data_IF_068817978133
#
_entry.id   IF_068817978133
#
_cell.length_a   1.000
_cell.length_b   1.000
_cell.length_c   1.000
_cell.angle_alpha   90.00
_cell.angle_beta   90.00
_cell.angle_gamma   90.00
#
_symmetry.space_group_name_H-M   'P 1'
#
loop_
_entity.id
_entity.type
_entity.pdbx_description
1 polymer ?
#
# COMPACT_ATOMS: atom_id res chain seq x y z
N UNK A 1 79.30 -20.53 -51.00
CA UNK A 1 79.21 -20.47 -49.31
C UNK A 1 78.26 -20.24 -49.39
N UNK A 2 76.80 -20.36 -48.60
CA UNK A 2 75.53 -20.81 -48.51
C UNK A 2 75.16 -19.60 -47.71
N UNK A 3 74.20 -18.37 -47.96
CA UNK A 3 73.11 -17.48 -46.95
C UNK A 3 72.49 -18.55 -47.04
N UNK A 4 72.14 -18.23 -45.41
CA UNK A 4 70.64 -19.25 -44.80
C UNK A 4 69.68 -17.52 -44.74
N UNK A 5 68.67 -17.51 -45.24
CA UNK A 5 67.70 -15.94 -44.84
C UNK A 5 66.66 -17.24 -43.62
N UNK A 6 66.57 -16.91 -42.57
CA UNK A 6 65.64 -16.94 -41.43
C UNK A 6 64.58 -16.31 -41.76
N UNK A 7 63.32 -17.03 -41.73
CA UNK A 7 62.33 -16.25 -41.76
C UNK A 7 61.25 -15.81 -40.41
N UNK A 8 61.23 -15.05 -40.26
CA UNK A 8 60.21 -14.38 -38.50
C UNK A 8 58.95 -14.53 -39.39
N UNK A 9 58.19 -15.75 -38.35
CA UNK A 9 56.67 -15.73 -39.08
C UNK A 9 56.29 -14.69 -37.31
N UNK A 10 55.66 -13.37 -37.79
CA UNK A 10 54.57 -12.63 -36.86
C UNK A 10 53.19 -13.28 -36.76
N UNK A 11 52.88 -13.98 -35.51
CA UNK A 11 51.52 -14.47 -35.14
C UNK A 11 50.79 -13.40 -35.07
N UNK A 12 49.96 -12.67 -35.81
CA UNK A 12 48.84 -11.89 -35.11
C UNK A 12 47.66 -12.54 -34.06
N UNK A 13 47.76 -11.91 -32.63
CA UNK A 13 46.60 -12.75 -32.11
C UNK A 13 45.89 -11.43 -32.71
N UNK A 14 44.48 -11.92 -32.79
CA UNK A 14 43.10 -11.53 -33.11
C UNK A 14 42.89 -11.74 -31.67
N UNK A 15 42.75 -10.71 -30.89
CA UNK A 15 41.78 -10.51 -29.40
C UNK A 15 40.44 -10.35 -29.63
N UNK A 16 39.60 -11.52 -29.39
CA UNK A 16 38.17 -10.86 -30.05
C UNK A 16 37.36 -10.65 -28.64
N UNK A 17 38.10 -9.01 -27.93
CA UNK A 17 36.45 -8.63 -27.26
C UNK A 17 34.99 -8.90 -27.65
N UNK A 18 34.40 -9.87 -26.98
CA UNK A 18 33.19 -10.51 -26.50
C UNK A 18 32.93 -9.29 -25.71
N UNK A 19 32.22 -8.04 -26.51
CA UNK A 19 31.52 -7.50 -25.47
C UNK A 19 30.16 -8.31 -25.16
N UNK A 20 29.82 -8.94 -24.32
CA UNK A 20 28.60 -9.36 -23.87
C UNK A 20 27.71 -8.59 -23.22
N UNK A 21 26.73 -8.20 -24.16
CA UNK A 21 25.27 -7.87 -24.17
C UNK A 21 24.92 -8.60 -22.76
N UNK A 22 24.63 -8.13 -21.84
CA UNK A 22 24.03 -8.55 -20.24
C UNK A 22 22.39 -8.01 -20.88
N UNK A 23 21.76 -9.09 -21.92
CA UNK A 23 19.85 -9.09 -22.35
C UNK A 23 19.31 -9.10 -20.94
N UNK A 24 18.70 -8.37 -20.27
CA UNK A 24 18.30 -8.03 -18.78
C UNK A 24 17.47 -9.15 -19.39
N UNK A 25 17.39 -10.36 -18.37
CA UNK A 25 15.80 -11.02 -18.50
C UNK A 25 14.88 -10.86 -18.63
N UNK A 26 13.64 -11.64 -19.15
CA UNK A 26 12.16 -11.33 -19.20
C UNK A 26 11.86 -10.55 -18.27
N UNK A 27 12.12 -11.15 -17.15
CA UNK A 27 11.75 -11.07 -16.05
C UNK A 27 12.15 -9.43 -15.22
N UNK A 28 13.06 -9.07 -15.70
CA UNK A 28 14.01 -7.59 -15.54
C UNK A 28 12.97 -6.65 -16.33
N UNK A 29 12.82 -6.82 -16.93
CA UNK A 29 12.14 -5.74 -18.28
C UNK A 29 10.08 -5.65 -17.53
N UNK A 30 9.93 -6.33 -16.83
CA UNK A 30 8.64 -6.23 -16.72
C UNK A 30 8.24 -5.40 -15.46
N UNK A 31 9.42 -5.80 -14.71
CA UNK A 31 9.57 -4.91 -13.32
C UNK A 31 9.61 -3.31 -13.12
N UNK A 32 8.57 -2.97 -12.10
CA UNK A 32 7.76 -1.36 -12.33
C UNK A 32 7.65 -0.72 -13.57
N UNK A 33 7.00 -1.35 -14.37
CA UNK A 33 6.54 -1.15 -15.40
C UNK A 33 5.03 -0.23 -15.39
N UNK A 34 4.92 0.51 -16.25
CA UNK A 34 4.08 1.49 -16.34
C UNK A 34 2.54 1.18 -16.68
N UNK A 35 1.62 0.64 -15.61
CA UNK A 35 0.38 0.33 -15.72
C UNK A 35 0.47 -1.02 -15.35
N UNK A 36 1.74 -1.56 -14.47
CA UNK A 36 1.45 -3.31 -13.67
C UNK A 36 0.39 -2.81 -12.45
N UNK A 37 -0.36 -3.44 -11.67
CA UNK A 37 -0.48 -3.17 -10.29
C UNK A 37 0.30 -3.41 -9.03
N UNK A 38 0.55 -2.70 -7.96
CA UNK A 38 1.31 -2.99 -6.72
C UNK A 38 0.48 -3.52 -5.98
N UNK A 39 0.26 -4.36 -5.13
CA UNK A 39 -1.29 -4.95 -4.56
C UNK A 39 -0.43 -5.32 -3.11
N UNK A 40 -0.79 -5.26 -1.96
CA UNK A 40 -0.93 -5.29 -0.76
C UNK A 40 -1.34 -6.67 -0.48
N UNK A 41 -1.40 -8.15 -0.98
CA UNK A 41 -2.16 -8.87 -0.82
C UNK A 41 -1.74 -9.66 0.82
N UNK A 42 -2.55 -9.18 1.61
CA UNK A 42 -2.35 -9.23 3.46
C UNK A 42 -2.11 -10.78 3.82
N UNK A 43 -3.02 -11.36 3.64
CA UNK A 43 -3.44 -12.76 4.27
C UNK A 43 -2.34 -14.34 3.79
N UNK A 44 -2.00 -13.65 2.47
CA UNK A 44 -0.89 -13.92 1.63
C UNK A 44 0.78 -13.25 2.05
N UNK A 45 0.81 -13.05 3.35
CA UNK A 45 2.06 -12.37 3.83
C UNK A 45 3.01 -12.01 2.64
N UNK A 46 2.64 -11.10 1.64
CA UNK A 46 3.22 -10.88 0.53
C UNK A 46 2.75 -9.30 -0.12
N UNK A 47 3.85 -8.66 -0.92
CA UNK A 47 3.41 -7.79 -2.02
C UNK A 47 3.99 -8.02 -3.17
N UNK A 48 2.85 -8.20 -3.87
CA UNK A 48 3.29 -8.16 -5.64
C UNK A 48 2.86 -7.30 -6.36
N UNK A 49 3.86 -7.25 -7.71
CA UNK A 49 3.70 -6.33 -8.99
C UNK A 49 2.93 -7.24 -10.00
N UNK A 50 1.37 -6.82 -10.66
CA UNK A 50 1.11 -7.67 -11.48
C UNK A 50 1.01 -6.99 -12.72
N UNK A 51 0.90 -7.88 -13.85
CA UNK A 51 0.85 -7.11 -15.39
C UNK A 51 -0.37 -6.63 -15.14
N UNK A 52 -0.57 -6.18 -16.55
CA UNK A 52 -2.22 -6.15 -17.33
C UNK A 52 -2.91 -7.43 -17.50
N UNK A 53 -2.50 -8.78 -17.87
CA UNK A 53 -3.11 -9.85 -17.45
C UNK A 53 -3.21 -10.61 -16.00
N UNK A 54 -2.49 -9.95 -15.10
CA UNK A 54 -2.81 -10.79 -13.34
C UNK A 54 -1.63 -11.53 -13.09
N UNK A 55 -0.41 -11.90 -14.52
CA UNK A 55 0.81 -12.24 -14.01
C UNK A 55 1.74 -12.19 -12.82
N UNK A 56 1.89 -12.30 -11.87
CA UNK A 56 3.09 -11.58 -10.93
C UNK A 56 4.08 -11.22 -11.67
N UNK A 57 4.71 -10.73 -11.71
CA UNK A 57 6.13 -9.95 -12.38
C UNK A 57 7.12 -9.89 -11.13
N UNK A 58 7.28 -9.52 -9.95
CA UNK A 58 8.00 -9.15 -8.73
C UNK A 58 6.87 -9.65 -7.64
N UNK A 59 7.86 -9.92 -6.27
CA UNK A 59 7.08 -10.24 -5.22
C UNK A 59 8.02 -9.86 -4.32
N UNK A 60 7.64 -9.36 -2.79
CA UNK A 60 8.15 -9.66 -1.54
C UNK A 60 7.10 -10.43 -0.94
N UNK A 61 7.99 -11.31 0.15
CA UNK A 61 7.16 -11.77 1.06
C UNK A 61 7.28 -13.35 0.89
N UNK A 62 7.08 -14.45 1.51
CA UNK A 62 7.50 -15.75 1.41
C UNK A 62 5.96 -16.69 1.29
N UNK A 63 5.04 -15.97 1.54
CA UNK A 63 3.63 -16.59 1.29
C UNK A 63 2.81 -16.82 3.02
N UNK A 64 1.98 -17.45 2.88
CA UNK A 64 0.43 -17.82 3.46
C UNK A 64 1.29 -18.55 5.21
N UNK A 65 2.24 -18.71 5.09
CA UNK A 65 2.81 -19.48 5.69
C UNK A 65 3.78 -19.36 6.57
N UNK A 66 4.86 -18.33 6.08
CA UNK A 66 5.74 -17.89 6.83
C UNK A 66 5.62 -16.52 7.49
N UNK A 67 6.13 -16.72 8.70
CA UNK A 67 5.74 -15.42 9.89
C UNK A 67 7.41 -15.03 10.48
N UNK A 68 8.00 -15.01 9.67
CA UNK A 68 9.83 -14.71 9.50
C UNK A 68 10.17 -13.33 9.59
N UNK A 69 10.76 -12.84 10.24
CA UNK A 69 11.14 -11.28 9.53
C UNK A 69 12.04 -11.21 8.32
N UNK A 70 12.15 -12.49 7.33
CA UNK A 70 12.55 -12.48 6.33
C UNK A 70 11.02 -11.75 5.20
N UNK A 71 9.73 -11.91 5.29
CA UNK A 71 8.70 -11.68 5.07
C UNK A 71 8.11 -10.27 5.47
N UNK A 72 7.21 -10.03 4.98
CA UNK A 72 5.96 -8.83 5.57
C UNK A 72 4.92 -9.80 5.79
N UNK A 73 4.32 -9.58 7.50
CA UNK A 73 3.23 -10.08 7.91
C UNK A 73 2.07 -9.69 7.74
N UNK A 74 0.89 -10.06 7.34
CA UNK A 74 -0.25 -9.47 7.61
C UNK A 74 0.14 -7.70 6.78
N UNK A 75 0.19 -7.84 5.62
CA UNK A 75 1.15 -6.39 4.61
C UNK A 75 -0.47 -5.14 4.29
N UNK A 76 -0.67 -4.11 4.77
CA UNK A 76 -1.44 -3.52 5.18
C UNK A 76 -1.21 -2.30 3.55
N UNK A 77 -0.07 -1.87 3.45
CA UNK A 77 0.00 -1.12 2.44
C UNK A 77 1.74 -1.27 2.08
N UNK A 78 1.35 -0.66 0.74
CA UNK A 78 2.73 -0.84 -0.46
C UNK A 78 2.61 0.39 -1.55
N UNK A 79 4.10 0.87 -1.22
CA UNK A 79 4.25 1.91 -2.43
C UNK A 79 5.61 1.55 -3.11
N UNK A 80 5.47 1.97 -4.46
CA UNK A 80 6.78 2.14 -5.46
C UNK A 80 7.30 3.67 -5.26
N UNK A 81 8.70 3.68 -4.86
CA UNK A 81 9.55 4.52 -4.54
C UNK A 81 10.62 4.16 -5.77
N UNK A 82 10.39 4.78 -7.19
CA UNK A 82 11.63 4.07 -8.13
C UNK A 82 11.69 3.28 -7.59
N UNK A 83 12.89 2.06 -8.15
CA UNK A 83 13.28 0.59 -7.85
C UNK A 83 12.92 0.30 -6.39
N UNK A 84 12.73 0.83 -5.31
CA UNK A 84 12.36 0.36 -3.95
C UNK A 84 11.15 0.22 -3.89
N UNK A 85 10.41 -1.06 -2.94
CA UNK A 85 9.12 -0.48 -2.40
C UNK A 85 8.76 -0.58 -1.11
N UNK A 86 8.48 0.49 -0.59
CA UNK A 86 8.31 0.59 1.11
C UNK A 86 6.53 0.30 1.18
N UNK A 87 6.75 -1.06 2.43
CA UNK A 87 5.93 -1.53 3.03
C UNK A 87 5.27 -1.18 4.28
N UNK A 88 4.10 -1.21 4.44
CA UNK A 88 3.70 -1.65 6.29
C UNK A 88 3.27 -3.16 6.53
N UNK A 89 4.04 -3.84 7.36
CA UNK A 89 3.75 -5.23 7.92
C UNK A 89 3.10 -4.80 9.41
N UNK A 90 1.43 -4.79 9.40
CA UNK A 90 0.53 -4.60 10.32
C UNK A 90 0.71 -6.16 11.49
N UNK A 91 0.76 -6.82 10.85
CA UNK A 91 0.63 -8.35 11.27
C UNK A 91 -0.78 -9.12 11.20
N UNK A 92 -0.90 -10.18 11.69
CA UNK A 92 -2.29 -10.62 11.42
C UNK A 92 -2.63 -10.88 12.97
N UNK A 93 -4.08 -10.51 13.03
CA UNK A 93 -5.05 -10.78 14.21
C UNK A 93 -4.99 -12.59 14.52
N UNK A 94 -5.07 -13.07 16.04
CA UNK A 94 -5.04 -13.96 16.47
C UNK A 94 -7.02 -14.61 16.14
N UNK A 95 -6.64 -15.58 15.10
CA UNK A 95 -8.30 -16.39 14.94
C UNK A 95 -8.71 -16.07 13.68
N UNK A 96 -7.86 -14.82 13.07
CA UNK A 96 -8.37 -14.72 11.53
C UNK A 96 -8.30 -16.05 10.23
N UNK A 97 -9.75 -16.33 10.09
CA UNK A 97 -10.24 -17.07 9.28
C UNK A 97 -9.48 -17.30 7.67
N UNK A 98 -9.21 -16.21 7.49
CA UNK A 98 -8.19 -15.81 5.85
C UNK A 98 -6.96 -16.50 6.47
N UNK A 99 -6.62 -16.58 7.74
CA UNK A 99 -4.77 -16.76 7.53
C UNK A 99 -4.61 -18.27 8.85
N UNK A 100 -5.45 -19.03 8.16
CA UNK A 100 -4.93 -20.21 9.17
C UNK A 100 -3.66 -20.78 9.71
N UNK A 101 -2.69 -20.39 8.97
CA UNK A 101 -1.43 -20.87 9.53
C UNK A 101 -0.95 -19.60 10.46
N UNK A 102 -1.51 -18.61 11.11
CA UNK A 102 -1.33 -18.00 12.05
C UNK A 102 -1.89 -18.66 13.26
N UNK A 103 -1.34 -19.35 13.82
CA UNK A 103 -2.23 -20.49 15.04
C UNK A 103 -1.25 -19.83 16.53
N UNK A 104 -0.64 -18.48 16.79
CA UNK A 104 -0.61 -18.00 17.77
C UNK A 104 -1.70 -17.39 18.73
N UNK A 105 -2.06 -17.86 19.65
CA UNK A 105 -2.89 -16.78 20.48
C UNK A 105 -3.09 -15.88 20.46
N UNK A 106 -2.00 -14.27 20.28
CA UNK A 106 -2.15 -13.62 20.58
C UNK A 106 -1.85 -12.91 18.83
N UNK A 107 -2.04 -13.37 17.90
CA UNK A 107 -1.78 -13.17 16.51
C UNK A 107 -0.49 -13.15 16.00
N UNK A 108 -0.27 -13.05 14.99
CA UNK A 108 0.94 -12.67 14.06
C UNK A 108 1.92 -11.65 13.71
N UNK A 109 2.39 -10.99 14.73
CA UNK A 109 2.84 -9.48 14.57
C UNK A 109 3.76 -8.99 13.82
N UNK A 110 3.54 -8.22 13.17
CA UNK A 110 4.74 -7.41 12.26
C UNK A 110 5.33 -6.31 13.20
N UNK A 111 4.43 -5.57 12.45
CA UNK A 111 4.80 -4.08 13.33
C UNK A 111 5.87 -3.09 13.21
N UNK A 112 6.07 -3.27 11.77
CA UNK A 112 7.19 -2.97 11.09
C UNK A 112 6.96 -2.08 9.66
N UNK A 113 7.44 -0.93 9.51
CA UNK A 113 7.90 -0.34 8.11
C UNK A 113 8.82 -0.14 7.32
N UNK A 114 9.09 -1.45 6.09
CA UNK A 114 10.39 -1.78 5.55
C UNK A 114 10.83 -1.04 3.60
N UNK A 115 11.72 -0.67 3.86
CA UNK A 115 12.11 -0.21 2.64
C UNK A 115 13.08 -1.64 2.16
N UNK A 116 11.98 -1.97 0.88
CA UNK A 116 13.12 -3.28 0.30
C UNK A 116 13.78 -2.85 -1.46
N UNK A 117 14.80 -3.13 -1.87
CA UNK A 117 15.23 -3.23 -3.39
C UNK A 117 14.68 -4.21 -4.24
N UNK A 118 14.55 -3.79 -5.10
CA UNK A 118 13.87 -5.16 -6.47
C UNK A 118 14.48 -6.62 -6.08
N UNK A 119 15.50 -6.90 -5.79
CA UNK A 119 16.13 -7.98 -5.17
C UNK A 119 15.62 -8.95 -3.99
N UNK A 120 14.65 -7.97 -3.24
CA UNK A 120 13.93 -8.16 -1.62
C UNK A 120 15.31 -8.13 -0.45
N UNK A 121 15.87 -7.50 -0.74
CA UNK A 121 16.68 -6.90 0.20
C UNK A 121 16.11 -5.79 1.22
N UNK A 122 15.95 -6.22 2.64
CA UNK A 122 15.27 -5.19 3.09
C UNK A 122 16.91 -3.83 3.32
N UNK A 123 16.68 -2.88 2.74
CA UNK A 123 17.52 -1.65 3.24
C UNK A 123 17.36 -0.79 4.15
N UNK A 124 16.69 -0.68 4.28
CA UNK A 124 15.93 0.07 5.39
C UNK A 124 14.36 -0.47 6.51
N UNK A 125 13.84 0.03 7.63
CA UNK A 125 13.13 -0.18 8.29
C UNK A 125 13.01 0.53 9.29
N UNK A 126 11.79 0.83 10.08
CA UNK A 126 11.30 1.25 10.92
C UNK A 126 10.08 0.33 11.99
N UNK A 127 10.53 0.24 12.95
CA UNK A 127 9.67 -0.92 14.14
C UNK A 127 10.66 -1.77 13.79
N UNK A 128 10.28 -2.77 14.84
CA UNK A 128 11.03 -4.17 15.42
C UNK A 128 9.97 -5.38 15.22
N UNK A 129 10.62 -6.22 14.42
CA UNK A 129 9.19 -7.52 14.01
C UNK A 129 9.40 -8.11 15.04
N UNK A 130 8.11 -8.22 15.28
CA UNK A 130 6.73 -8.43 16.25
C UNK A 130 6.71 -8.17 17.65
N UNK A 131 7.55 -6.59 17.28
CA UNK A 131 7.73 -6.32 19.02
C UNK A 131 6.74 -4.80 18.87
N UNK A 132 5.64 -4.96 19.49
CA UNK A 132 4.40 -3.51 19.29
C UNK A 132 5.45 -2.35 20.58
N UNK A 133 5.16 -1.47 20.42
CA UNK A 133 5.84 -0.56 20.70
C UNK A 133 5.37 1.20 20.61
N UNK A 134 5.52 1.68 21.49
CA UNK A 134 5.60 3.21 21.02
C UNK A 134 6.87 4.22 21.52
N UNK A 135 8.06 3.56 21.93
CA UNK A 135 9.24 3.77 22.12
C UNK A 135 9.88 4.00 20.79
N UNK A 136 11.61 4.70 20.98
CA UNK A 136 12.45 4.65 19.84
C UNK A 136 12.04 3.51 18.88
N UNK A 137 12.10 4.06 17.72
CA UNK A 137 11.94 2.59 16.37
C UNK A 137 11.39 1.60 16.69
N UNK A 138 9.87 1.92 16.98
CA UNK A 138 8.63 0.84 17.83
C UNK A 138 7.50 1.01 17.54
N UNK A 139 6.67 0.62 16.27
CA UNK A 139 5.32 0.73 16.23
C UNK A 139 4.29 0.14 16.71
N UNK A 140 2.92 0.01 16.56
CA UNK A 140 2.13 -1.00 16.99
C UNK A 140 0.91 -1.03 15.91
N UNK A 141 1.04 -1.93 15.33
CA UNK A 141 0.21 -2.55 14.20
C UNK A 141 0.24 -1.30 13.03
N UNK A 142 1.22 -0.59 12.52
CA UNK A 142 1.44 0.53 11.37
C UNK A 142 0.10 0.03 10.30
N UNK A 143 -0.44 0.66 9.71
CA UNK A 143 -1.40 0.56 8.58
C UNK A 143 -1.22 0.81 7.36
N UNK A 144 -0.68 2.45 7.07
CA UNK A 144 -0.06 3.47 5.98
C UNK A 144 1.13 3.46 5.81
N UNK A 145 2.00 3.70 5.04
CA UNK A 145 2.64 4.43 5.06
C UNK A 145 3.10 5.46 3.55
N UNK A 146 3.85 6.53 3.56
CA UNK A 146 3.85 7.53 2.32
C UNK A 146 5.37 7.60 2.44
N UNK A 147 5.82 7.64 1.27
CA UNK A 147 7.34 8.18 1.32
C UNK A 147 6.86 9.88 1.07
N UNK A 148 7.83 10.66 1.71
CA UNK A 148 7.62 11.74 1.66
C UNK A 148 8.47 12.84 1.04
N UNK A 149 8.73 13.85 0.63
CA UNK A 149 10.05 14.69 0.19
C UNK A 149 11.01 14.42 1.61
N UNK A 150 12.48 15.25 0.69
CA UNK A 150 13.68 15.02 2.08
C UNK A 150 13.62 13.67 2.85
N UNK A 151 13.47 12.41 1.75
CA UNK A 151 13.42 11.10 2.26
C UNK A 151 12.53 10.70 3.43
N UNK A 152 11.83 11.31 4.29
CA UNK A 152 10.83 10.82 5.25
C UNK A 152 9.87 9.88 4.92
N UNK A 153 9.69 9.38 5.82
CA UNK A 153 8.41 8.28 6.06
C UNK A 153 6.91 8.40 6.78
N UNK A 154 6.14 8.77 6.36
CA UNK A 154 4.71 9.52 6.96
C UNK A 154 4.67 7.93 7.44
N UNK A 155 3.70 7.54 8.69
CA UNK A 155 3.33 6.33 9.14
C UNK A 155 2.43 6.46 9.96
N UNK A 156 1.05 5.66 9.55
CA UNK A 156 -0.02 5.53 10.56
C UNK A 156 -0.11 4.12 11.41
N UNK A 157 0.74 4.95 12.96
CA UNK A 157 1.16 4.09 14.07
C UNK A 157 -0.43 3.85 14.91
N UNK A 158 -1.30 2.49 14.12
CA UNK A 158 -2.98 2.08 14.71
C UNK A 158 -3.08 2.33 16.11
N UNK A 159 -2.83 1.27 16.49
CA UNK A 159 -2.83 1.15 17.45
C UNK A 159 -1.65 1.96 18.36
N UNK A 160 -1.41 3.12 18.56
CA UNK A 160 -0.40 3.96 19.00
C UNK A 160 -1.36 5.06 19.01
N UNK A 161 -2.46 5.21 18.21
CA UNK A 161 -3.33 6.40 18.34
C UNK A 161 -2.87 7.40 17.73
N UNK A 162 -1.91 7.57 17.14
CA UNK A 162 -0.86 8.68 15.91
C UNK A 162 -0.66 8.35 14.45
N UNK A 163 -0.25 9.13 13.98
CA UNK A 163 0.60 9.44 12.59
C UNK A 163 1.71 10.34 12.76
N UNK A 164 2.62 9.43 12.54
CA UNK A 164 4.01 10.20 12.94
C UNK A 164 4.94 10.10 11.04
N UNK A 165 6.06 11.86 11.23
CA UNK A 165 6.77 11.43 10.16
C UNK A 165 8.36 11.13 10.62
N UNK A 166 8.81 10.54 10.11
CA UNK A 166 10.09 9.84 10.24
C UNK A 166 11.02 10.10 9.40
N UNK A 167 12.21 10.82 9.68
CA UNK A 167 13.75 10.43 9.09
C UNK A 167 14.57 9.06 8.49
N UNK A 168 15.11 9.13 7.67
CA UNK A 168 16.13 7.43 7.64
C UNK A 168 16.85 7.55 8.89
N UNK A 169 17.18 8.77 9.30
CA UNK A 169 17.79 7.96 11.20
C UNK A 169 17.10 7.78 12.03
N UNK A 170 15.64 7.36 11.25
CA UNK A 170 14.61 6.87 12.42
C UNK A 170 14.40 7.83 13.72
N UNK A 171 14.09 9.11 13.74
CA UNK A 171 13.78 10.06 14.36
C UNK A 171 12.37 10.38 14.33
N UNK A 172 11.54 10.61 14.89
CA UNK A 172 10.13 11.69 14.52
C UNK A 172 10.93 13.02 14.55
N UNK A 173 9.97 13.33 13.61
CA UNK A 173 10.41 14.93 13.77
C UNK A 173 9.09 16.02 13.07
N UNK A 174 7.94 15.08 13.14
CA UNK A 174 6.77 15.52 13.39
C UNK A 174 5.43 14.13 14.03
N UNK A 175 4.76 14.66 14.75
CA UNK A 175 3.37 13.54 14.91
C UNK A 175 2.09 14.45 15.47
N UNK A 176 0.80 13.72 15.06
CA UNK A 176 -0.58 13.83 15.42
C UNK A 176 -1.22 12.72 15.99
N UNK A 177 -1.58 13.17 16.92
CA UNK A 177 -2.31 12.44 17.80
C UNK A 177 -1.76 11.84 19.19
N UNK A 178 -2.36 11.97 20.29
CA UNK A 178 -1.73 12.00 21.58
C UNK A 178 -1.11 10.05 21.48
N UNK A 179 0.21 9.73 21.82
CA UNK A 179 0.49 8.39 21.66
C UNK A 179 -0.23 7.13 22.96
N UNK A 180 -1.12 6.95 22.08
CA UNK A 180 -1.66 5.73 23.42
C UNK A 180 -3.48 6.10 23.46
N UNK A 181 -3.29 7.42 23.35
CA UNK A 181 -4.53 8.09 24.15
C UNK A 181 -5.51 8.53 22.96
N UNK A 182 -7.12 7.17 22.90
CA UNK A 182 -7.45 7.11 21.83
C UNK A 182 -8.51 8.78 21.74
N UNK A 183 -9.39 8.82 21.09
CA UNK A 183 -10.32 9.97 21.39
C UNK A 183 -11.03 10.95 20.06
N UNK A 184 -11.57 11.78 20.56
CA UNK A 184 -11.96 12.56 18.82
C UNK A 184 -12.00 13.86 19.28
N UNK A 185 -11.27 14.47 20.80
CA UNK A 185 -10.48 15.74 20.64
C UNK A 185 -9.23 16.17 20.08
N UNK A 186 -8.92 17.61 20.27
CA UNK A 186 -7.66 18.30 19.72
C UNK A 186 -6.99 17.38 19.86
N UNK A 187 -5.66 16.82 18.27
CA UNK A 187 -5.00 15.78 18.69
C UNK A 187 -5.05 14.64 19.49
N UNK A 188 -6.52 14.31 19.36
CA UNK A 188 -6.50 12.57 19.32
C UNK A 188 -7.19 12.08 18.25
N UNK A 189 -6.99 10.95 18.32
CA UNK A 189 -7.66 10.17 16.85
C UNK A 189 -8.29 8.17 17.78
N UNK A 190 -9.00 8.07 16.90
CA UNK A 190 -9.02 6.76 17.27
C UNK A 190 -8.77 5.50 15.92
N UNK A 191 -7.89 4.90 16.34
CA UNK A 191 -7.62 3.75 15.17
C UNK A 191 -7.35 4.08 13.98
N UNK A 192 -6.59 5.46 13.95
CA UNK A 192 -6.05 6.10 12.81
C UNK A 192 -5.88 4.95 11.73
N UNK A 193 -6.30 5.12 10.12
CA UNK A 193 -6.15 3.89 9.46
C UNK A 193 -4.99 4.50 8.28
N UNK A 194 -5.32 5.79 7.81
CA UNK A 194 -4.81 6.33 6.67
C UNK A 194 -3.97 8.05 6.78
N UNK A 195 -3.17 8.81 6.24
CA UNK A 195 -2.56 9.26 6.07
C UNK A 195 -1.55 10.00 4.90
N UNK A 196 -2.19 11.18 4.54
CA UNK A 196 -1.42 11.62 3.27
C UNK A 196 -1.01 13.04 3.10
N UNK A 197 0.06 13.50 2.66
CA UNK A 197 0.35 14.80 2.81
C UNK A 197 -0.08 15.51 1.60
N UNK A 198 -0.92 16.74 1.59
CA UNK A 198 -1.64 17.21 -0.09
C UNK A 198 -0.02 18.27 0.27
N UNK A 199 -0.82 18.73 -1.34
CA UNK A 199 -0.07 19.91 -2.16
C UNK A 199 0.51 21.15 -1.27
N UNK A 200 -0.83 21.61 -0.14
CA UNK A 200 -0.90 22.77 0.69
C UNK A 200 0.13 22.43 1.83
N UNK A 201 0.50 21.23 2.12
CA UNK A 201 1.51 20.87 3.14
C UNK A 201 0.72 20.38 4.52
N UNK A 202 -0.48 20.61 4.20
CA UNK A 202 -1.75 19.48 5.42
C UNK A 202 -1.34 17.86 5.47
N UNK A 203 -1.89 17.90 6.45
CA UNK A 203 -2.03 15.89 6.76
C UNK A 203 -3.63 15.36 6.13
N UNK A 204 -3.84 14.75 5.25
CA UNK A 204 -5.28 14.79 5.50
C UNK A 204 -5.13 12.72 6.29
N UNK A 205 -5.59 13.18 7.48
CA UNK A 205 -5.67 11.75 8.00
C UNK A 205 -7.47 10.92 7.79
N UNK A 206 -7.33 9.91 8.12
CA UNK A 206 -8.82 8.45 8.44
C UNK A 206 -8.22 8.15 9.56
N UNK A 207 -9.79 9.26 10.73
CA UNK A 207 -9.80 8.76 11.57
C UNK A 207 -11.06 7.76 11.77
N UNK A 208 -10.27 6.39 11.91
CA UNK A 208 -11.52 5.39 11.27
C UNK A 208 -12.80 5.18 11.99
N UNK A 209 -12.40 5.04 13.62
CA UNK A 209 -13.34 4.71 14.43
C UNK A 209 -13.86 6.06 15.02
N UNK A 210 -13.58 6.80 14.89
CA UNK A 210 -14.32 8.05 14.75
C UNK A 210 -15.14 9.03 13.98
N UNK A 211 -15.47 7.83 12.75
CA UNK A 211 -16.21 7.81 11.53
C UNK A 211 -15.97 9.45 10.61
N UNK A 212 -14.33 9.66 10.64
CA UNK A 212 -14.46 11.31 10.30
C UNK A 212 -13.27 10.78 8.97
N UNK A 213 -12.88 11.62 8.26
CA UNK A 213 -11.72 12.22 7.42
C UNK A 213 -11.04 13.33 7.85
N UNK A 214 -9.96 13.93 8.18
CA UNK A 214 -10.16 15.09 9.30
C UNK A 214 -8.74 15.59 8.04
N UNK A 215 -8.38 16.98 7.67
CA UNK A 215 -7.35 17.34 7.07
C UNK A 215 -6.64 18.39 8.43
N UNK A 216 -5.32 17.79 8.85
CA UNK A 216 -5.09 19.06 10.07
C UNK A 216 -3.23 19.97 9.45
N UNK A 217 -3.20 20.90 9.86
CA UNK A 217 -1.77 21.37 9.30
C UNK A 217 -0.87 20.88 10.15
N UNK A 218 0.33 21.17 9.94
CA UNK A 218 1.53 20.83 10.68
C UNK A 218 1.76 21.68 11.63
N UNK A 219 0.82 22.18 12.31
CA UNK A 219 0.65 23.18 13.93
C UNK A 219 -0.39 22.07 14.51
N UNK A 220 -1.28 21.09 13.81
CA UNK A 220 -2.17 20.31 14.98
C UNK A 220 -2.97 20.54 14.73
N UNK A 221 -3.47 22.18 13.99
CA UNK A 221 -4.97 22.29 13.80
C UNK A 221 -5.89 21.41 12.82
N UNK A 222 -7.46 21.61 13.09
CA UNK A 222 -8.12 20.47 12.26
C UNK A 222 -8.46 21.72 11.45
N UNK A 223 -8.07 21.55 9.93
CA UNK A 223 -9.03 22.81 9.02
C UNK A 223 -10.16 22.51 8.33
N UNK A 224 -10.04 21.35 7.95
CA UNK A 224 -11.10 20.40 7.29
C UNK A 224 -11.61 19.06 7.90
N UNK A 225 -13.09 18.79 7.96
CA UNK A 225 -13.67 17.26 8.49
C UNK A 225 -14.76 17.17 7.82
N UNK A 226 -14.86 15.39 7.53
CA UNK A 226 -15.73 14.90 6.89
C UNK A 226 -16.07 13.94 7.68
N UNK A 227 -17.58 13.65 7.98
CA UNK A 227 -17.68 13.25 9.44
C UNK A 227 -18.09 13.53 10.50
N UNK A 228 -18.77 13.31 11.85
CA UNK A 228 -18.49 14.22 12.95
C UNK A 228 -17.73 14.01 13.68
N UNK A 229 -17.02 13.08 13.62
CA UNK A 229 -16.06 12.46 14.92
C UNK A 229 -16.77 11.65 15.97
N UNK A 230 -18.00 11.91 16.32
CA UNK A 230 -18.71 11.26 17.11
C UNK A 230 -19.33 9.68 17.21
N UNK A 231 -18.54 8.19 16.96
CA UNK A 231 -18.49 7.20 16.52
C UNK A 231 -20.53 6.94 17.44
N UNK A 232 -21.18 7.41 18.06
CA UNK A 232 -22.23 7.24 18.51
C UNK A 232 -23.42 7.75 17.94
N UNK A 233 -23.65 8.40 16.82
CA UNK A 233 -24.68 9.15 15.95
C UNK A 233 -24.42 8.42 14.01
N UNK A 234 -25.17 8.70 13.91
CA UNK A 234 -25.07 7.71 12.34
C UNK A 234 -24.92 8.91 11.43
N UNK A 235 -23.35 8.99 11.19
CA UNK A 235 -22.73 9.62 10.10
C UNK A 235 -22.56 9.36 8.91
N UNK A 236 -22.50 10.13 8.21
CA UNK A 236 -22.69 10.21 6.35
C UNK A 236 -21.57 8.97 6.21
N UNK A 237 -20.41 8.56 7.06
CA UNK A 237 -19.33 7.42 7.02
C UNK A 237 -19.00 6.99 7.71
N UNK A 238 -18.65 5.31 8.07
CA UNK A 238 -18.47 5.03 8.57
C UNK A 238 -17.27 3.82 8.19
N UNK A 239 -16.51 3.62 9.35
CA UNK A 239 -15.25 3.13 8.90
C UNK A 239 -13.90 3.61 8.16
N UNK A 240 -13.86 5.18 7.82
CA UNK A 240 -13.52 5.79 7.34
C UNK A 240 -11.88 4.78 6.73
N UNK A 241 -11.64 4.01 6.09
CA UNK A 241 -10.58 3.13 6.10
C UNK A 241 -8.96 3.67 4.98
N UNK A 242 -9.78 4.71 4.07
CA UNK A 242 -9.06 5.46 3.35
C UNK A 242 -9.53 6.62 2.40
N UNK A 243 -8.84 7.97 2.57
CA UNK A 243 -9.14 9.01 1.99
C UNK A 243 -8.33 9.27 1.14
N UNK A 244 -8.06 10.06 -0.09
CA UNK A 244 -7.61 10.90 -1.07
C UNK A 244 -8.07 12.16 -1.27
N UNK A 245 -7.30 13.29 -1.28
CA UNK A 245 -7.45 14.87 -2.07
C UNK A 245 -7.20 14.34 -3.65
N UNK A 246 -7.90 14.70 -4.36
CA UNK A 246 -8.66 14.49 -5.90
C UNK A 246 -8.15 16.48 -6.26
N UNK A 247 -7.35 15.81 -7.63
CA UNK A 247 -6.53 17.32 -8.23
C UNK A 247 -7.89 18.37 -8.15
N UNK A 248 -9.10 18.05 -8.08
CA UNK A 248 -10.00 19.22 -8.30
C UNK A 248 -10.68 19.81 -6.95
N UNK A 249 -10.11 19.20 -6.08
CA UNK A 249 -9.98 19.41 -4.72
C UNK A 249 -11.28 18.46 -4.25
N UNK A 250 -12.03 17.60 -4.55
CA UNK A 250 -13.10 16.32 -4.38
C UNK A 250 -12.07 15.78 -3.24
N UNK A 251 -12.62 15.05 -2.55
CA UNK A 251 -12.13 14.19 -1.77
C UNK A 251 -12.94 13.11 -2.02
N UNK A 252 -11.85 11.87 -2.25
CA UNK A 252 -12.41 10.36 -2.32
C UNK A 252 -12.01 9.38 -0.77
N UNK A 253 -13.28 8.78 -0.48
CA UNK A 253 -13.69 8.39 0.95
C UNK A 253 -13.45 6.49 0.64
N UNK A 254 -13.03 5.87 1.08
CA UNK A 254 -13.64 4.45 1.09
C UNK A 254 -13.86 4.22 2.38
N UNK A 255 -15.36 4.42 2.84
CA UNK A 255 -16.73 4.29 3.74
C UNK A 255 -16.83 2.30 4.32
N UNK A 256 -16.17 2.10 4.66
CA UNK A 256 -15.49 0.65 4.78
C UNK A 256 -16.81 -0.51 5.27
N UNK A 257 -17.28 0.78 6.23
CA UNK A 257 -18.04 -0.28 7.25
C UNK A 257 -19.70 -0.34 6.13
N UNK A 258 -20.23 0.73 5.56
CA UNK A 258 -21.06 0.94 4.39
C UNK A 258 -20.69 0.35 3.21
N UNK A 259 -19.66 -0.29 3.33
CA UNK A 259 -19.58 -1.18 1.85
C UNK A 259 -19.35 -0.32 0.66
N UNK A 260 -18.69 0.96 0.97
CA UNK A 260 -18.76 1.66 -0.23
C UNK A 260 -17.58 2.35 -0.25
N UNK A 261 -17.00 3.14 -1.65
CA UNK A 261 -16.41 4.03 -1.79
C UNK A 261 -17.42 5.49 -2.13
N UNK A 262 -16.92 6.31 -1.60
CA UNK A 262 -17.48 7.99 -2.16
C UNK A 262 -16.72 8.74 -2.27
N UNK A 263 -16.94 9.97 -3.48
CA UNK A 263 -16.07 11.05 -3.72
C UNK A 263 -17.66 12.02 -3.44
N UNK A 264 -17.02 13.07 -2.55
CA UNK A 264 -17.66 14.11 -2.24
C UNK A 264 -16.63 15.19 -2.70
N UNK A 265 -17.84 16.59 -2.76
CA UNK A 265 -17.63 17.77 -3.53
C UNK A 265 -16.88 18.47 -2.22
N UNK A 266 -16.07 20.03 -2.31
CA UNK A 266 -15.95 21.25 -1.58
C UNK A 266 -17.12 21.62 -0.64
N UNK A 267 -18.18 20.97 -0.77
CA UNK A 267 -19.31 21.62 -0.20
C UNK A 267 -20.02 20.22 0.59
N UNK A 268 -19.10 19.38 0.52
CA UNK A 268 -19.48 17.66 1.30
C UNK A 268 -20.79 16.97 0.72
N UNK A 269 -21.15 17.35 -0.83
CA UNK A 269 -22.19 16.67 -1.29
C UNK A 269 -21.35 15.23 -1.71
N UNK A 270 -22.05 14.52 -1.78
CA UNK A 270 -21.82 12.74 -2.49
C UNK A 270 -22.34 13.59 -3.81
N UNK A 271 -21.05 13.16 -4.73
CA UNK A 271 -20.77 13.33 -6.08
C UNK A 271 -20.75 12.44 -7.03
N UNK A 272 -20.04 11.08 -6.33
CA UNK A 272 -20.16 10.07 -7.41
C UNK A 272 -20.25 8.60 -5.86
N UNK A 273 -20.37 7.92 -5.69
CA UNK A 273 -20.37 6.53 -5.21
C UNK A 273 -20.36 5.34 -5.85
N UNK A 274 -19.86 4.11 -5.12
CA UNK A 274 -20.17 2.58 -5.54
C UNK A 274 -19.69 1.61 -4.77
N UNK A 275 -21.31 1.26 -4.75
CA UNK A 275 -20.76 -0.24 -3.29
C UNK A 275 -20.51 -1.64 -4.14
N UNK A 276 -19.85 -1.92 -3.28
CA UNK A 276 -18.69 -3.05 -3.36
C UNK A 276 -19.51 -4.90 -2.66
N UNK A 277 -20.95 -4.43 -2.33
CA UNK A 277 -21.96 -5.37 -1.51
C UNK A 277 -22.91 -5.71 -3.18
N UNK A 278 -23.11 -4.68 -3.44
CA UNK A 278 -24.16 -5.65 -4.36
C UNK A 278 -24.10 -6.54 -5.31
N UNK A 279 -23.36 -7.24 -5.64
CA UNK A 279 -23.15 -8.91 -6.30
C UNK A 279 -23.46 -9.56 -5.21
N UNK A 280 -24.76 -10.67 -5.54
CA UNK A 280 -24.99 -11.45 -4.49
C UNK A 280 -23.99 -12.83 -4.28
N UNK A 281 -23.04 -12.65 -4.51
CA UNK A 281 -21.56 -13.21 -4.22
C UNK A 281 -20.82 -12.99 -3.44
N UNK A 282 -21.06 -11.74 -3.00
CA UNK A 282 -20.32 -10.86 -2.15
C UNK A 282 -19.90 -10.77 -0.56
N UNK A 283 -19.47 -11.50 -0.17
CA UNK A 283 -18.66 -11.55 1.31
C UNK A 283 -20.32 -10.86 2.28
N UNK A 284 -20.67 -11.23 3.45
CA UNK A 284 -21.46 -10.60 3.80
C UNK A 284 -20.89 -11.10 5.29
N UNK A 285 -19.60 -10.34 5.88
CA UNK A 285 -18.76 -11.01 7.04
C UNK A 285 -19.45 -10.30 8.10
N UNK A 286 -19.98 -10.76 9.02
CA UNK A 286 -20.07 -9.86 10.16
C UNK A 286 -21.35 -9.09 10.08
N UNK A 287 -21.87 -9.38 9.03
CA UNK A 287 -23.33 -8.32 8.95
C UNK A 287 -22.74 -7.04 8.02
N UNK A 288 -21.68 -6.31 7.93
CA UNK A 288 -20.80 -5.21 7.33
C UNK A 288 -20.32 -5.23 6.21
N UNK A 289 -20.68 -6.30 5.50
CA UNK A 289 -20.25 -6.64 4.20
C UNK A 289 -18.78 -7.03 3.53
N UNK A 290 -18.27 -6.51 2.44
CA UNK A 290 -16.87 -6.97 2.42
C UNK A 290 -16.04 -6.06 2.61
N UNK A 291 -15.97 -4.81 3.22
CA UNK A 291 -15.40 -4.21 3.72
C UNK A 291 -13.85 -3.62 2.88
N UNK A 292 -14.73 -2.25 2.34
CA UNK A 292 -13.00 -2.22 0.60
C UNK A 292 -12.46 -1.34 2.11
N UNK A 293 -11.13 -1.28 1.70
CA UNK A 293 -9.80 -0.96 2.40
C UNK A 293 -9.17 0.40 1.81
N UNK A 294 -8.94 0.50 0.40
CA UNK A 294 -8.38 1.46 -0.91
C UNK A 294 -8.98 1.85 -1.97
N UNK A 295 -9.44 3.00 -2.32
CA UNK A 295 -9.96 3.61 -3.36
C UNK A 295 -8.78 4.16 -3.91
N UNK A 296 -8.38 4.38 -5.22
CA UNK A 296 -7.86 5.05 -5.76
C UNK A 296 -8.29 6.12 -7.00
N UNK A 297 -8.07 7.12 -6.75
CA UNK A 297 -8.64 7.47 -8.90
C UNK A 297 -7.60 7.74 -9.72
N UNK A 298 -7.65 6.91 -10.92
CA UNK A 298 -6.72 6.73 -11.52
C UNK A 298 -6.64 8.38 -12.54
N UNK A 299 -5.62 8.74 -13.36
CA UNK A 299 -5.82 9.42 -14.56
C UNK A 299 -6.95 9.70 -15.63
N UNK A 300 -7.31 8.01 -16.00
CA UNK A 300 -8.53 8.05 -16.83
C UNK A 300 -9.77 7.63 -16.18
N UNK A 301 -9.58 8.48 -15.48
CA UNK A 301 -11.01 8.76 -14.34
C UNK A 301 -11.93 7.31 -13.63
N UNK A 302 -11.67 6.05 -13.82
CA UNK A 302 -11.28 5.09 -13.44
C UNK A 302 -11.34 5.26 -11.59
N UNK A 303 -11.36 4.43 -11.09
CA UNK A 303 -11.49 3.91 -9.53
C UNK A 303 -10.61 2.65 -9.26
N UNK A 304 -9.68 2.50 -9.07
CA UNK A 304 -9.03 1.33 -8.62
C UNK A 304 -9.33 0.86 -7.13
N UNK A 305 -10.19 -0.03 -6.24
CA UNK A 305 -10.32 -0.80 -5.20
C UNK A 305 -9.92 -1.94 -4.73
N UNK A 306 -9.48 -1.86 -3.85
CA UNK A 306 -9.04 -3.28 -2.73
C UNK A 306 -10.28 -3.83 -2.09
N UNK A 307 -10.86 -4.35 -2.68
CA UNK A 307 -12.24 -5.31 -2.05
C UNK A 307 -12.36 -5.99 -1.28
N UNK A 308 -11.28 -6.07 -0.11
CA UNK A 308 -10.72 -6.58 0.59
C UNK A 308 -11.23 -8.02 0.73
N UNK A 309 -12.57 -8.15 1.82
CA UNK A 309 -13.00 -9.80 1.81
C UNK A 309 -13.92 -10.07 0.92
N UNK A 310 -14.15 -9.42 -0.26
CA UNK A 310 -14.64 -10.21 -1.69
C UNK A 310 -13.16 -10.60 -2.34
N UNK A 311 -12.10 -10.85 -1.58
CA UNK A 311 -10.50 -11.04 -2.08
C UNK A 311 -10.10 -10.82 -3.88
N UNK A 312 -10.34 -9.55 -3.71
CA UNK A 312 -10.23 -9.04 -5.13
C UNK A 312 -9.65 -7.32 -5.42
N UNK A 313 -9.32 -6.97 -6.47
CA UNK A 313 -9.11 -5.74 -6.49
C UNK A 313 -9.61 -5.73 -7.94
N UNK A 314 -10.69 -4.44 -7.76
CA UNK A 314 -11.23 -4.20 -9.00
C UNK A 314 -11.11 -2.73 -9.37
N UNK A 315 -11.10 -2.35 -10.96
CA UNK A 315 -10.93 -1.50 -11.34
C UNK A 315 -12.52 -0.81 -12.41
N UNK A 316 -13.22 0.18 -11.86
CA UNK A 316 -14.43 0.72 -12.31
C UNK A 316 -14.40 1.93 -12.85
N UNK A 317 -15.14 2.34 -13.53
CA UNK A 317 -15.34 3.54 -14.47
C UNK A 317 -16.12 4.21 -14.07
N UNK A 318 -16.21 5.73 -14.15
CA UNK A 318 -17.37 6.60 -13.78
C UNK A 318 -18.72 6.01 -13.67
N UNK A 319 -19.04 5.16 -14.87
CA UNK A 319 -20.23 4.36 -15.14
C UNK A 319 -21.11 3.74 -13.87
N UNK A 320 -19.60 3.30 -12.96
CA UNK A 320 -19.88 2.28 -12.23
C UNK A 320 -20.12 0.56 -12.77
N UNK A 321 -19.41 0.63 -13.78
CA UNK A 321 -18.97 -1.32 -14.39
C UNK A 321 -17.53 -1.30 -14.39
N UNK A 322 -17.71 -2.62 -13.65
CA UNK A 322 -16.32 -2.76 -13.32
C UNK A 322 -15.83 -3.61 -15.05
N UNK A 323 -14.33 -2.82 -15.06
CA UNK A 323 -13.49 -2.84 -16.15
C UNK A 323 -12.30 -3.64 -16.60
N UNK A 324 -12.10 -3.92 -15.16
CA UNK A 324 -10.88 -5.48 -14.80
C UNK A 324 -11.08 -5.78 -13.17
N UNK A 325 -10.92 -7.12 -12.88
CA UNK A 325 -10.78 -7.70 -11.76
C UNK A 325 -9.63 -8.36 -11.55
N UNK A 326 -8.46 -8.42 -10.75
CA UNK A 326 -7.77 -9.05 -9.81
C UNK A 326 -8.56 -10.16 -8.75
N UNK A 327 -7.72 -11.59 -8.42
CA UNK A 327 -8.38 -12.00 -7.33
C UNK A 327 -10.05 -12.67 -8.09
N UNK A 328 -10.58 -13.24 -7.00
CA UNK A 328 -12.24 -13.72 -7.77
C UNK A 328 -12.92 -13.33 -6.26
N UNK A 329 -14.19 -12.77 -6.18
CA UNK A 329 -14.91 -12.73 -5.45
C UNK A 329 -15.57 -13.54 -4.39
N UNK A 330 -15.34 -12.95 -3.21
CA UNK A 330 -15.69 -13.98 -2.08
C UNK A 330 -14.85 -15.35 -2.17
N UNK A 331 -13.66 -15.72 -2.87
CA UNK A 331 -12.80 -16.78 -2.63
C UNK A 331 -11.23 -16.84 -2.40
N UNK A 332 -10.71 -16.96 -1.63
CA UNK A 332 -9.76 -16.72 -0.98
C UNK A 332 -8.59 -17.56 -1.86
N UNK A 333 -7.45 -17.20 -2.11
CA UNK A 333 -5.94 -17.88 -2.62
C UNK A 333 -5.24 -17.53 -2.24
N UNK A 334 -4.01 -19.19 -2.39
CA UNK A 334 -3.00 -18.73 -1.36
C UNK A 334 -1.97 -18.99 -2.55
N UNK A 335 -0.81 -17.65 -2.60
CA UNK A 335 0.42 -17.63 -3.05
C UNK A 335 0.50 -18.00 -4.35
N UNK A 336 -0.32 -17.94 -5.33
CA UNK A 336 -0.73 -17.92 -6.50
C UNK A 336 0.29 -16.99 -7.33
N UNK A 337 0.75 -17.51 -9.02
CA UNK A 337 1.89 -16.49 -9.70
C UNK A 337 0.92 -15.89 -10.37
N UNK A 338 -0.17 -15.99 -10.75
CA UNK A 338 -1.37 -15.38 -11.26
C UNK A 338 -2.43 -15.17 -10.23
N UNK A 339 -3.11 -13.81 -10.83
CA UNK A 339 -3.96 -13.31 -10.15
C UNK A 339 -5.34 -12.66 -11.08
N UNK A 340 -5.06 -13.42 -12.14
CA UNK A 340 -6.12 -13.00 -12.90
C UNK A 340 -7.70 -13.67 -13.04
N UNK A 341 -7.61 -15.05 -12.06
CA UNK A 341 -9.00 -15.51 -11.87
C UNK A 341 -8.99 -16.16 -10.09
N UNK A 342 -8.28 -15.43 -9.37
CA UNK A 342 -8.52 -16.41 -7.94
C UNK A 342 -7.30 -15.69 -8.02
N UNK A 343 -6.39 -16.05 -6.47
CA UNK A 343 -5.14 -16.21 -5.82
C UNK A 343 -4.58 -14.99 -5.00
N UNK A 344 -5.61 -13.97 -4.45
CA UNK A 344 -5.75 -13.39 -3.40
C UNK A 344 -6.01 -13.44 -2.42
N UNK A 345 -5.68 -13.15 -1.08
CA UNK A 345 -6.38 -13.25 -0.25
C UNK A 345 -6.33 -12.02 1.07
N UNK A 346 -7.47 -11.57 0.91
CA UNK A 346 -8.04 -10.19 1.70
C UNK A 346 -6.93 -8.72 0.74
N UNK A 347 -6.85 -8.45 -0.03
CA UNK A 347 -5.78 -7.65 -0.60
C UNK A 347 -6.22 -5.93 0.29
N UNK A 348 -5.29 -5.60 0.83
CA UNK A 348 -5.89 -4.27 1.26
C UNK A 348 -5.52 -3.07 1.10
N UNK A 349 -4.39 -3.36 -0.20
CA UNK A 349 -3.75 -2.11 -1.05
C UNK A 349 -3.90 -2.10 -2.24
N UNK A 350 -3.66 -1.13 -3.17
CA UNK A 350 -3.58 -1.80 -4.47
C UNK A 350 -3.24 -0.48 -5.13
N UNK A 351 -2.43 -0.27 -5.91
CA UNK A 351 -1.69 1.30 -6.72
C UNK A 351 -1.64 0.97 -7.99
N UNK A 352 -2.27 1.82 -8.94
CA UNK A 352 -1.48 1.51 -10.66
C UNK A 352 0.32 2.35 -10.70
N UNK A 353 1.38 1.66 -10.87
CA UNK A 353 2.70 2.19 -11.21
C UNK A 353 2.49 3.30 -12.52
N UNK A 354 3.15 4.07 -12.10
CA UNK A 354 3.01 5.44 -12.97
C UNK A 354 1.74 6.19 -13.00
N UNK A 355 0.97 5.91 -12.28
CA UNK A 355 -0.38 6.72 -11.92
C UNK A 355 -0.43 7.07 -10.59
N UNK A 356 -0.39 8.20 -9.76
CA UNK A 356 -0.26 8.62 -8.80
C UNK A 356 -1.33 9.59 -8.25
N UNK A 357 -2.56 9.61 -9.55
CA UNK A 357 -3.48 10.93 -9.04
C UNK A 357 -3.96 10.59 -8.18
N UNK A 358 -4.20 10.85 -7.20
CA UNK A 358 -4.69 11.42 -5.67
C UNK A 358 -3.99 10.37 -5.10
N UNK A 359 -2.99 10.46 -4.95
CA UNK A 359 -2.35 9.96 -4.06
C UNK A 359 -0.72 11.10 -3.63
N UNK A 360 -0.79 11.33 -2.04
CA UNK A 360 0.51 12.00 -2.43
C UNK A 360 2.01 11.10 -1.65
N UNK A 361 3.15 11.54 -2.07
CA UNK A 361 3.30 12.35 -3.08
C UNK A 361 3.60 11.91 -4.79
N UNK A 362 3.33 12.61 -5.74
CA UNK A 362 3.97 11.51 -6.75
C UNK A 362 5.48 12.33 -6.80
N UNK A 363 5.81 12.41 -5.96
CA UNK A 363 7.16 12.44 -5.79
C UNK A 363 8.24 11.15 -6.21
N UNK A 364 7.75 10.02 -6.55
CA UNK A 364 8.01 8.86 -7.22
C UNK A 364 8.87 9.47 -8.47
N UNK A 365 8.18 10.45 -9.23
CA UNK A 365 9.13 11.23 -10.28
C UNK A 365 10.96 11.51 -9.69
N UNK A 366 11.01 12.20 -8.52
CA UNK A 366 12.14 12.36 -7.93
C UNK A 366 13.51 11.46 -7.87
N UNK A 367 12.83 10.09 -8.42
CA UNK A 367 14.08 9.13 -8.91
C UNK A 367 13.79 8.70 -10.30
N UNK A 368 13.72 9.15 -11.37
CA UNK A 368 13.39 9.51 -12.49
C UNK A 368 12.72 8.27 -13.28
N UNK A 369 12.30 8.73 -14.57
CA UNK A 369 11.98 9.07 -15.51
C UNK A 369 13.72 9.28 -15.92
N UNK A 370 14.31 8.15 -16.00
CA UNK A 370 15.40 7.96 -16.87
C UNK A 370 15.12 7.26 -18.29
#
# INVERSE_FOLDING_TARGET
MKLQTSLLKSACVLAILIAGCLSATPQDSEFNSRGNTLIADQFNNRVIEVDRMGKVVWQFGLGPADFSPASIIGVNDAQRVGDLTLMAGTGTPAGQPEAPNCTNPNGCPDNRVVLVDRTGHIIWQYGQFGVAGNGPDQLNTPVQNTWLPERHVLITDQANERVIEVNLAKQIIWQYGTTGVSGNGPEQLNNPNCAELLENGHILICDENNNRAIEVTRGGHIVWQYGSGDPNINDPVSGVAFASRLKHGNTLITDSNHARIVEIDRAKNVVWEYFTNTDPNSNQRGGSGPLPTRAVRLRNGHTLISDQYNHRVIEVNRAKQIVRTFGKINSPGYNAQSVADGGLNSPYDAKRIGDYTGLTPPFADEFGDR
#
